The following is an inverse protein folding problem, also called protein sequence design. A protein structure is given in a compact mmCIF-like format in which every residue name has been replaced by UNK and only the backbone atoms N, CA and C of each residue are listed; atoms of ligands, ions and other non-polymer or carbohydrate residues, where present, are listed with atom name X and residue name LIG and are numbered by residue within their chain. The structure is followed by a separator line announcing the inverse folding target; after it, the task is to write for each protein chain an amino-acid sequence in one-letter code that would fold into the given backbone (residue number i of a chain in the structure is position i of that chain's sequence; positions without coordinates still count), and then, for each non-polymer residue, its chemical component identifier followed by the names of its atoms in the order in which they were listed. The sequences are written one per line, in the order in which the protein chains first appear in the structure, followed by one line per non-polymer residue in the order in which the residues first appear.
data_IF_395417223439
#
_entry.id   IF_395417223439
#
_cell.length_a   1.000
_cell.length_b   1.000
_cell.length_c   1.000
_cell.angle_alpha   90.00
_cell.angle_beta   90.00
_cell.angle_gamma   90.00
#
_symmetry.space_group_name_H-M   'P 1'
#
loop_
_entity.id
_entity.type
_entity.pdbx_description
1 polymer ?
#
# COMPACT_ATOMS: atom_id res chain seq x y z
N UNK A 1 16.01 10.53 6.67
CA UNK A 1 14.19 10.76 6.30
C UNK A 1 14.06 9.21 6.77
N UNK A 2 12.64 9.44 7.83
CA UNK A 2 12.13 8.49 7.70
C UNK A 2 10.39 8.53 7.49
N UNK A 3 10.01 7.73 7.06
CA UNK A 3 8.59 7.34 6.19
C UNK A 3 7.60 6.18 6.88
N UNK A 4 6.78 6.85 7.18
CA UNK A 4 5.65 5.63 7.63
C UNK A 4 4.94 5.93 6.63
N UNK A 5 4.53 4.48 5.78
CA UNK A 5 3.39 3.89 4.77
C UNK A 5 2.57 3.31 5.90
N UNK A 6 1.26 4.08 5.76
CA UNK A 6 0.39 2.96 5.95
C UNK A 6 -1.02 3.12 4.90
N UNK A 7 -1.48 1.96 5.62
CA UNK A 7 -2.43 0.90 5.00
C UNK A 7 -3.80 1.47 5.23
N UNK A 8 -4.59 2.77 4.24
CA UNK A 8 -5.88 3.52 4.55
C UNK A 8 -6.72 1.96 5.59
N UNK A 9 -7.75 2.49 6.77
CA UNK A 9 -8.44 1.45 7.33
C UNK A 9 -9.61 0.73 6.31
N UNK A 10 -10.75 -0.26 7.32
CA UNK A 10 -11.43 -1.01 6.72
C UNK A 10 -12.34 0.01 5.77
N UNK A 11 -13.21 -0.28 4.61
CA UNK A 11 -13.75 -0.05 3.91
C UNK A 11 -14.66 -1.47 3.86
N UNK A 12 -16.22 -1.23 3.51
CA UNK A 12 -17.19 -1.66 3.14
C UNK A 12 -16.55 -2.97 1.94
N UNK A 13 -15.94 -2.75 0.99
CA UNK A 13 -15.69 -3.51 -0.21
C UNK A 13 -14.47 -4.41 0.55
N UNK A 14 -13.66 -3.60 1.45
CA UNK A 14 -12.82 -4.75 1.51
C UNK A 14 -12.88 -5.63 3.03
N UNK A 15 -14.44 -5.61 3.90
CA UNK A 15 -15.16 -6.80 4.30
C UNK A 15 -15.35 -7.47 3.58
N UNK A 16 -15.87 -7.38 2.58
CA UNK A 16 -16.79 -7.80 1.56
C UNK A 16 -15.45 -8.91 0.46
N UNK A 17 -14.51 -8.43 0.60
CA UNK A 17 -13.35 -9.02 -0.25
C UNK A 17 -13.21 -8.77 -1.70
N UNK A 18 -13.74 -7.59 -1.88
CA UNK A 18 -13.70 -6.83 -3.08
C UNK A 18 -12.12 -6.23 -3.64
N UNK A 19 -12.43 -6.46 -5.09
CA UNK A 19 -11.42 -5.49 -5.73
C UNK A 19 -11.78 -3.84 -5.77
N UNK A 20 -11.09 -2.83 -5.24
CA UNK A 20 -11.27 -1.99 -4.69
C UNK A 20 -9.92 -0.63 -4.96
N UNK A 21 -10.12 -0.32 -6.29
CA UNK A 21 -8.97 0.60 -6.77
C UNK A 21 -9.41 1.66 -6.94
N UNK A 22 -10.12 2.22 -8.11
CA UNK A 22 -10.29 3.70 -8.51
C UNK A 22 -11.53 3.35 -7.93
N UNK A 23 -13.18 2.17 -7.10
CA UNK A 23 -14.10 2.96 -6.58
C UNK A 23 -13.68 3.78 -5.09
N UNK A 24 -14.32 5.01 -4.97
CA UNK A 24 -13.96 6.42 -4.08
C UNK A 24 -14.87 5.79 -3.01
N UNK A 25 -15.04 4.43 -2.47
CA UNK A 25 -15.55 4.46 -1.04
C UNK A 25 -15.06 4.80 0.08
N UNK A 26 -16.60 5.35 0.94
CA UNK A 26 -15.41 5.68 2.82
C UNK A 26 -15.03 4.60 3.33
N UNK A 27 -14.39 4.86 4.60
CA UNK A 27 -14.07 4.28 5.68
C UNK A 27 -15.86 3.35 6.01
N UNK A 28 -15.58 2.23 6.80
CA UNK A 28 -17.07 1.37 7.32
C UNK A 28 -16.74 2.10 8.76
N UNK A 29 -17.77 2.10 9.61
CA UNK A 29 -17.91 1.81 10.90
C UNK A 29 -16.86 1.43 11.60
N UNK A 30 -16.44 -0.08 11.44
CA UNK A 30 -15.67 -0.47 11.86
C UNK A 30 -14.34 -0.48 12.26
N UNK A 31 -13.80 0.11 10.66
CA UNK A 31 -12.75 0.72 10.12
C UNK A 31 -12.65 2.57 10.77
N UNK A 32 -13.43 2.88 11.10
CA UNK A 32 -13.26 4.39 11.67
C UNK A 32 -12.56 3.50 12.98
N UNK A 33 -13.70 3.00 13.96
CA UNK A 33 -13.80 2.23 14.97
C UNK A 33 -11.78 2.07 15.32
N UNK A 34 -11.76 1.10 14.50
CA UNK A 34 -10.19 0.79 14.65
C UNK A 34 -9.03 2.16 15.30
N UNK A 35 -9.37 3.12 13.75
CA UNK A 35 -8.25 3.59 14.06
C UNK A 35 -8.29 4.53 14.95
N UNK A 36 -9.91 5.25 15.65
CA UNK A 36 -9.92 5.75 17.04
C UNK A 36 -9.28 5.08 18.23
N UNK A 37 -9.36 3.84 18.11
CA UNK A 37 -8.88 3.06 19.79
C UNK A 37 -7.74 2.82 19.28
N UNK A 38 -6.75 3.14 17.95
CA UNK A 38 -5.26 2.76 17.95
C UNK A 38 -5.14 4.45 17.44
N UNK A 39 -5.52 5.55 17.31
CA UNK A 39 -4.60 6.77 17.36
C UNK A 39 -3.88 7.54 17.95
N UNK A 40 -3.38 6.90 19.35
CA UNK A 40 -2.25 7.30 19.83
C UNK A 40 -1.12 6.11 19.57
N UNK A 41 -1.40 5.21 18.85
CA UNK A 41 0.08 4.47 18.71
C UNK A 41 0.66 4.32 17.17
N UNK A 42 -0.47 5.77 16.22
CA UNK A 42 0.91 6.57 15.05
C UNK A 42 1.62 7.41 15.90
N UNK A 43 3.16 6.86 14.75
CA UNK A 43 4.03 7.74 14.90
C UNK A 43 3.58 9.17 14.99
N UNK A 44 4.91 10.39 15.59
CA UNK A 44 4.70 11.45 15.19
C UNK A 44 5.18 11.96 13.18
N UNK A 45 4.24 13.08 13.31
CA UNK A 45 4.94 13.33 11.91
C UNK A 45 4.91 14.35 11.76
N UNK A 46 5.94 15.47 10.71
CA UNK A 46 5.55 16.61 10.17
C UNK A 46 4.89 17.10 9.41
N UNK A 47 4.76 16.25 8.27
CA UNK A 47 3.98 15.81 7.26
C UNK A 47 2.97 14.93 7.05
N UNK A 48 1.61 15.00 6.17
CA UNK A 48 1.23 13.83 5.69
C UNK A 48 1.12 13.78 4.21
N UNK A 49 1.34 13.22 3.39
CA UNK A 49 1.28 12.98 2.15
C UNK A 49 0.23 11.24 2.46
N UNK A 50 -1.22 11.84 1.25
CA UNK A 50 -2.37 11.18 1.10
C UNK A 50 -2.61 10.61 -0.63
N UNK A 51 -2.95 9.68 -0.15
CA UNK A 51 -3.90 9.26 -1.83
C UNK A 51 -4.96 10.06 -1.90
N UNK A 52 -5.05 10.38 -2.89
CA UNK A 52 -6.91 11.28 -2.97
C UNK A 52 -8.15 10.54 -2.71
N UNK A 53 -7.55 9.43 -2.77
CA UNK A 53 -9.27 8.53 -2.28
C UNK A 53 -9.50 8.46 -1.55
N UNK A 54 -11.14 9.00 -0.86
CA UNK A 54 -11.82 9.15 0.32
C UNK A 54 -11.33 8.46 1.55
N UNK A 55 -11.37 6.72 1.17
CA UNK A 55 -10.45 6.31 2.36
C UNK A 55 -9.17 6.59 2.93
N UNK A 56 -8.84 6.89 2.19
CA UNK A 56 -7.25 7.22 2.51
C UNK A 56 -7.17 8.86 3.11
N UNK A 57 -8.05 9.48 3.31
CA UNK A 57 -8.11 11.06 3.36
C UNK A 57 -8.55 10.99 5.04
N UNK A 58 -9.76 10.37 5.19
CA UNK A 58 -10.74 10.03 6.08
C UNK A 58 -9.65 9.14 7.42
N UNK A 59 -8.54 8.41 6.97
CA UNK A 59 -7.75 7.15 7.46
C UNK A 59 -6.76 8.91 7.87
N UNK A 60 -6.19 9.49 7.50
CA UNK A 60 -5.16 10.83 7.72
C UNK A 60 -5.86 11.84 8.79
N UNK A 61 -7.33 12.23 8.16
CA UNK A 61 -8.08 12.97 9.27
C UNK A 61 -7.93 12.35 10.32
N UNK A 62 -8.35 11.04 11.04
CA UNK A 62 -8.70 10.46 12.02
C UNK A 62 -7.23 10.27 13.08
N UNK A 63 -5.79 9.80 12.49
CA UNK A 63 -4.99 9.53 12.94
C UNK A 63 -3.80 10.84 13.19
N UNK A 64 -4.34 11.35 12.00
CA UNK A 64 -3.18 13.02 12.28
C UNK A 64 -3.89 13.64 12.15
N UNK A 65 -5.08 14.21 13.06
CA UNK A 65 -5.96 15.77 13.08
C UNK A 65 -5.42 17.29 12.63
N UNK A 66 -4.13 17.38 13.45
CA UNK A 66 -3.97 18.30 13.85
C UNK A 66 -2.98 18.98 12.48
N UNK A 67 -2.19 17.69 11.67
CA UNK A 67 -1.93 18.15 10.57
C UNK A 67 -2.69 18.05 9.64
N UNK A 68 -3.49 17.65 9.08
CA UNK A 68 -4.81 17.39 8.55
C UNK A 68 -5.57 18.94 8.30
N UNK A 69 -5.85 19.76 9.80
CA UNK A 69 -6.43 21.04 10.46
C UNK A 69 -5.29 21.85 10.06
N UNK A 70 -4.33 21.57 10.32
CA UNK A 70 -3.52 22.71 9.70
C UNK A 70 -3.22 23.17 8.43
N UNK A 71 -3.49 21.95 7.62
CA UNK A 71 -2.85 22.20 6.07
C UNK A 71 -1.43 21.73 5.90
N UNK A 72 -1.01 20.74 6.73
CA UNK A 72 0.62 20.35 6.73
C UNK A 72 0.17 18.75 5.97
N UNK A 73 -0.44 18.89 4.93
CA UNK A 73 -0.38 17.62 4.09
C UNK A 73 -0.85 18.10 2.51
N UNK A 74 -0.61 16.73 1.86
CA UNK A 74 -1.07 16.93 -0.09
C UNK A 74 -1.25 15.79 -0.74
N UNK A 75 -2.12 15.57 -1.33
CA UNK A 75 -2.66 14.73 -2.23
C UNK A 75 -1.60 14.12 -3.25
N UNK A 76 -1.10 13.24 -3.17
CA UNK A 76 -0.81 12.84 -4.37
C UNK A 76 -1.62 11.60 -5.68
N UNK A 77 -1.66 11.84 -6.85
CA UNK A 77 -2.95 11.51 -7.83
C UNK A 77 -2.16 9.93 -7.84
N UNK A 78 -0.38 9.75 -7.88
CA UNK A 78 0.22 8.63 -8.68
C UNK A 78 0.27 7.72 -7.52
N UNK A 79 -0.62 7.79 -5.95
CA UNK A 79 -0.48 7.11 -5.35
C UNK A 79 -1.57 6.63 -4.82
N UNK A 80 -2.77 6.20 -6.15
CA UNK A 80 -3.83 5.83 -5.60
C UNK A 80 -3.70 3.96 -6.32
N UNK A 81 -4.55 3.45 -5.96
CA UNK A 81 -4.34 1.84 -5.97
C UNK A 81 -4.93 1.83 -7.25
N UNK A 82 -4.50 0.45 -7.43
CA UNK A 82 -4.34 -0.34 -8.94
C UNK A 82 -5.55 0.45 -9.81
N UNK A 83 -6.02 0.35 -10.82
CA UNK A 83 -6.87 0.32 -11.37
C UNK A 83 -7.16 -1.37 -12.27
N UNK A 84 -8.64 -1.78 -11.08
CA UNK A 84 -8.87 -3.26 -11.32
C UNK A 84 -9.87 -3.45 -12.78
N UNK A 85 -10.07 -2.27 -13.72
CA UNK A 85 -10.50 -2.38 -14.69
C UNK A 85 -12.36 -3.05 -14.67
N UNK A 86 -12.66 -4.32 -15.23
CA UNK A 86 -13.95 -4.99 -14.63
C UNK A 86 -13.88 -5.46 -14.06
N UNK A 87 -12.92 -5.94 -13.11
CA UNK A 87 -12.81 -6.75 -11.83
C UNK A 87 -13.57 -5.76 -10.44
N UNK A 88 -13.45 -4.04 -10.72
CA UNK A 88 -13.88 -3.30 -10.18
C UNK A 88 -14.75 -3.23 -9.04
N UNK A 89 -15.10 -3.73 -7.48
CA UNK A 89 -16.17 -3.32 -7.16
C UNK A 89 -16.58 -5.08 -6.94
N UNK A 90 -16.43 -6.11 -7.30
CA UNK A 90 -16.48 -7.01 -7.17
C UNK A 90 -15.39 -8.07 -6.41
N UNK A 91 -15.79 -9.31 -5.89
CA UNK A 91 -15.20 -9.88 -5.15
C UNK A 91 -14.85 -11.67 -5.78
N UNK A 92 -14.46 -12.16 -5.74
CA UNK A 92 -13.83 -13.68 -6.66
C UNK A 92 -15.13 -14.70 -6.86
N UNK A 93 -15.77 -14.46 -5.58
CA UNK A 93 -17.33 -15.33 -6.09
C UNK A 93 -18.20 -14.92 -7.15
N UNK A 94 -18.71 -13.40 -7.17
CA UNK A 94 -19.12 -12.49 -7.90
C UNK A 94 -18.38 -13.15 -9.43
N UNK A 95 -17.02 -12.91 -9.54
CA UNK A 95 -16.19 -12.70 -10.60
C UNK A 95 -16.21 -14.54 -11.14
N UNK A 96 -16.47 -15.06 -10.33
CA UNK A 96 -16.57 -16.62 -10.59
C UNK A 96 -17.47 -16.96 -11.99
N UNK A 97 -16.89 -17.78 -13.16
CA UNK A 97 -17.81 -18.00 -14.35
C UNK A 97 -17.55 -16.90 -15.29
N UNK A 98 -16.82 -15.73 -15.22
CA UNK A 98 -16.24 -14.24 -15.83
C UNK A 98 -15.05 -14.95 -16.91
N UNK A 99 -14.97 -15.34 -18.05
CA UNK A 99 -14.33 -16.04 -18.60
C UNK A 99 -12.74 -14.62 -18.67
N UNK A 100 -12.91 -13.45 -18.57
CA UNK A 100 -12.03 -12.54 -18.25
C UNK A 100 -11.47 -12.67 -17.10
N UNK A 101 -11.70 -13.34 -16.24
CA UNK A 101 -11.41 -13.48 -14.86
C UNK A 101 -10.32 -14.69 -14.87
N UNK A 102 -11.06 -15.46 -15.62
CA UNK A 102 -10.40 -16.97 -15.58
C UNK A 102 -9.53 -16.85 -16.21
N UNK A 103 -9.31 -16.38 -17.08
CA UNK A 103 -7.84 -16.11 -18.33
C UNK A 103 -6.99 -15.22 -17.39
N UNK A 104 -7.49 -14.17 -16.60
CA UNK A 104 -6.32 -13.77 -15.71
C UNK A 104 -5.94 -14.51 -14.38
N UNK A 105 -6.48 -15.22 -13.75
CA UNK A 105 -6.39 -16.75 -12.76
C UNK A 105 -4.85 -17.17 -13.28
N UNK A 106 -5.61 -17.85 -14.34
CA UNK A 106 -4.85 -19.19 -15.18
C UNK A 106 -3.16 -18.50 -16.26
N UNK A 107 -2.88 -16.92 -15.95
CA UNK A 107 -1.98 -16.13 -16.19
C UNK A 107 -1.42 -16.16 -14.44
N UNK A 108 -1.57 -16.74 -13.60
CA UNK A 108 -1.39 -16.75 -12.29
C UNK A 108 -1.05 -14.17 -12.05
N UNK A 109 -2.17 -14.11 -12.52
CA UNK A 109 -1.84 -12.42 -12.90
C UNK A 109 -1.36 -11.54 -13.34
N UNK A 110 -0.49 -12.04 -13.89
CA UNK A 110 0.28 -11.61 -15.34
C UNK A 110 -0.27 -10.55 -16.03
N UNK A 111 -0.89 -10.78 -16.10
CA UNK A 111 -2.06 -10.22 -17.46
C UNK A 111 -2.31 -8.79 -16.45
N UNK A 112 -2.43 -7.99 -18.35
CA UNK A 112 -3.18 -6.36 -17.27
C UNK A 112 -4.67 -6.86 -17.12
N UNK A 113 -5.09 -6.14 -16.10
CA UNK A 113 -6.78 -5.98 -15.35
C UNK A 113 -7.20 -5.59 -17.25
N UNK A 114 -8.57 -6.60 -17.39
CA UNK A 114 -9.03 -6.15 -18.54
C UNK A 114 -9.86 -4.65 -18.26
N UNK A 115 -9.77 -3.52 -18.96
CA UNK A 115 -10.43 -2.16 -19.40
C UNK A 115 -9.64 -2.04 -17.88
N UNK A 116 -8.59 -2.13 -17.13
CA UNK A 116 -7.84 -1.49 -16.31
C UNK A 116 -6.00 -1.47 -16.36
N UNK A 117 -5.23 -1.29 -15.60
CA UNK A 117 -3.88 -1.20 -15.32
C UNK A 117 -3.11 -2.85 -15.46
N UNK A 118 -1.85 -2.70 -15.88
CA UNK A 118 -1.11 -3.45 -16.22
C UNK A 118 -0.07 -3.61 -14.61
N UNK A 119 0.33 -4.40 -14.15
CA UNK A 119 0.88 -4.48 -12.95
C UNK A 119 2.44 -3.31 -13.51
N UNK A 120 2.78 -3.40 -14.42
CA UNK A 120 3.92 -2.70 -14.33
C UNK A 120 3.69 -0.85 -14.65
N UNK A 121 2.50 -0.43 -15.28
CA UNK A 121 2.26 0.39 -15.22
C UNK A 121 2.07 1.19 -13.93
N UNK A 122 1.21 0.26 -13.06
CA UNK A 122 0.68 0.66 -11.72
C UNK A 122 2.03 1.04 -10.98
N UNK A 123 2.73 -0.52 -10.91
CA UNK A 123 4.29 -0.02 -9.73
C UNK A 123 5.25 1.23 -10.43
N UNK A 124 5.12 1.40 -11.59
CA UNK A 124 5.86 2.89 -12.57
C UNK A 124 5.14 3.88 -12.10
N UNK A 125 4.02 4.19 -12.43
CA UNK A 125 3.10 5.21 -11.45
C UNK A 125 3.30 5.31 -9.88
N UNK A 126 3.35 4.64 -9.30
CA UNK A 126 3.18 4.74 -8.07
C UNK A 126 4.91 4.93 -7.26
N UNK A 127 5.63 4.22 -7.89
CA UNK A 127 6.91 4.44 -7.43
C UNK A 127 7.59 5.86 -8.13
N UNK A 128 6.67 6.32 -9.15
CA UNK A 128 7.20 7.78 -9.79
C UNK A 128 6.20 9.01 -8.60
N UNK A 129 5.27 8.34 -8.21
CA UNK A 129 4.54 9.25 -7.04
C UNK A 129 5.35 9.31 -5.84
N UNK A 130 5.82 8.02 -5.42
CA UNK A 130 6.89 8.16 -4.22
C UNK A 130 7.90 9.34 -3.96
N UNK A 131 8.50 8.87 -5.61
CA UNK A 131 9.59 9.85 -5.42
C UNK A 131 9.40 11.17 -5.24
N UNK A 132 8.27 11.55 -6.02
CA UNK A 132 7.56 13.16 -6.27
C UNK A 132 7.42 13.05 -4.28
N UNK A 133 7.20 12.58 -3.40
CA UNK A 133 6.65 12.51 -2.05
C UNK A 133 8.30 13.17 -1.29
N UNK A 134 9.32 11.67 -1.66
CA UNK A 134 10.19 11.75 -1.00
C UNK A 134 11.28 13.39 -1.42
N UNK A 135 10.86 13.76 -2.59
CA UNK A 135 11.79 14.87 -2.96
C UNK A 135 11.23 16.44 -2.68
N UNK A 136 9.78 16.38 -2.34
CA UNK A 136 9.39 17.62 -1.44
C UNK A 136 9.27 17.16 -0.30
N UNK A 137 9.21 16.46 0.19
CA UNK A 137 9.87 16.01 1.40
C UNK A 137 11.17 17.23 1.75
N UNK A 138 12.17 16.10 1.31
CA UNK A 138 13.70 16.70 1.39
C UNK A 138 13.29 17.93 0.88
N UNK A 139 12.88 18.63 -0.18
CA UNK A 139 13.20 20.17 -0.56
C UNK A 139 12.62 21.44 0.63
N UNK A 140 11.63 20.57 1.79
CA UNK A 140 11.16 21.23 2.70
C UNK A 140 12.05 20.54 4.00
N UNK A 141 12.72 19.96 3.90
CA UNK A 141 13.78 19.72 5.25
C UNK A 141 12.63 18.69 6.10
N UNK A 142 12.16 18.22 5.68
CA UNK A 142 10.65 17.11 6.16
C UNK A 142 11.75 16.09 6.83
N UNK A 143 12.06 15.89 7.73
CA UNK A 143 12.84 14.41 8.45
C UNK A 143 11.73 13.16 9.09
N UNK A 144 10.68 13.49 9.22
CA UNK A 144 9.22 12.38 9.46
C UNK A 144 8.16 12.83 9.03
N UNK A 145 8.26 11.97 8.09
CA UNK A 145 6.40 11.53 7.43
C UNK A 145 5.73 10.62 7.31
N UNK A 146 4.07 11.07 6.90
CA UNK A 146 3.67 9.63 6.71
C UNK A 146 3.01 9.73 5.58
N UNK A 147 2.76 8.99 4.95
CA UNK A 147 2.36 8.53 3.72
C UNK A 147 0.98 7.23 3.93
N UNK A 148 -0.34 7.90 3.35
CA UNK A 148 -1.19 7.13 3.75
C UNK A 148 -1.83 7.03 2.41
N UNK A 149 -1.49 5.73 2.02
CA UNK A 149 -1.99 5.02 0.70
C UNK A 149 -3.03 4.03 0.90
N UNK A 150 -2.41 2.71 0.19
CA UNK A 150 -3.17 1.56 -0.12
C UNK A 150 -2.57 0.24 -0.06
N UNK A 151 -3.15 -1.02 0.12
CA UNK A 151 -1.97 -2.08 0.00
C UNK A 151 -0.88 -2.16 -1.20
N UNK A 152 -1.89 -2.26 -2.14
CA UNK A 152 -0.44 -2.86 -3.71
C UNK A 152 0.09 -1.27 -3.70
N UNK A 153 -0.11 -0.15 -3.36
CA UNK A 153 1.00 1.13 -3.41
C UNK A 153 1.92 0.44 -2.44
N UNK A 154 1.54 0.73 -0.80
CA UNK A 154 2.59 -0.04 0.17
C UNK A 154 3.62 -1.08 -0.29
N UNK A 155 3.11 -2.06 -0.93
CA UNK A 155 3.64 -3.42 -1.87
C UNK A 155 4.77 -3.02 -2.66
N UNK A 156 4.29 -2.22 -3.53
CA UNK A 156 5.16 -1.50 -4.82
C UNK A 156 6.42 -1.36 -4.30
N UNK A 157 6.19 -0.02 -3.13
CA UNK A 157 7.23 0.89 -2.19
C UNK A 157 8.11 -0.33 -2.08
N UNK A 158 7.41 -0.86 -0.91
CA UNK A 158 8.61 -2.13 -0.14
C UNK A 158 9.20 -2.71 -0.84
N UNK A 159 8.84 -3.89 -1.96
CA UNK A 159 9.55 -4.30 -2.81
C UNK A 159 10.40 -3.73 -3.87
N UNK A 160 10.53 -2.33 -3.94
CA UNK A 160 11.38 -1.70 -4.75
C UNK A 160 13.04 -0.85 -3.41
N UNK A 161 12.47 -0.71 -2.57
CA UNK A 161 12.91 0.53 -1.51
C UNK A 161 13.64 -0.88 -0.26
N UNK A 162 13.03 -1.23 0.38
CA UNK A 162 13.01 -2.25 1.55
C UNK A 162 14.58 -3.50 1.32
N UNK A 163 15.41 -3.22 2.15
CA UNK A 163 16.97 -4.02 1.84
C UNK A 163 17.40 -4.20 3.65
N UNK A 164 17.89 -5.22 3.35
CA UNK A 164 18.55 -6.31 4.35
C UNK A 164 19.60 -5.06 4.58
N UNK A 165 20.51 -5.37 5.85
CA UNK A 165 22.02 -4.91 6.09
C UNK A 165 22.71 -5.06 5.30
N UNK A 166 22.76 -6.26 4.39
CA UNK A 166 24.37 -6.55 3.25
C UNK A 166 23.25 -5.71 2.28
N UNK A 167 22.19 -5.13 1.71
CA UNK A 167 21.73 -3.87 0.86
C UNK A 167 21.25 -5.09 -0.36
N UNK A 168 20.97 -6.25 0.28
CA UNK A 168 20.22 -7.34 -0.45
C UNK A 168 18.35 -6.78 -0.29
N UNK A 169 17.59 -6.92 -1.31
CA UNK A 169 15.84 -6.85 -1.35
C UNK A 169 15.62 -7.57 -0.48
N UNK A 170 14.63 -7.30 0.84
CA UNK A 170 14.47 -7.55 1.77
C UNK A 170 13.41 -8.91 1.83
N UNK A 171 12.58 -8.69 0.91
CA UNK A 171 11.19 -9.39 0.49
C UNK A 171 10.78 -9.30 -0.94
N UNK A 172 9.79 -9.76 -1.19
CA UNK A 172 9.45 -9.35 -2.87
C UNK A 172 7.64 -8.88 -2.54
N UNK A 173 6.90 -8.86 -3.70
CA UNK A 173 5.65 -7.76 -3.32
C UNK A 173 5.09 -7.89 -2.56
N UNK A 174 4.47 -9.60 -2.28
CA UNK A 174 3.16 -10.51 -1.62
C UNK A 174 3.96 -10.06 -0.01
N UNK A 175 5.49 -10.22 0.24
CA UNK A 175 5.73 -10.41 1.42
C UNK A 175 5.83 -9.13 2.75
N UNK A 176 5.11 -8.06 2.02
CA UNK A 176 4.68 -6.99 2.41
C UNK A 176 2.96 -6.66 2.42
N UNK A 177 2.18 -7.49 2.43
CA UNK A 177 1.02 -7.32 3.06
C UNK A 177 0.94 -7.17 4.11
N UNK A 178 -0.17 -6.08 4.41
CA UNK A 178 -0.10 -5.51 5.72
C UNK A 178 -2.05 -5.14 6.02
N UNK A 179 -2.51 -5.28 7.17
CA UNK A 179 -4.34 -5.18 7.40
C UNK A 179 -3.93 -3.36 7.39
N UNK A 180 -5.72 -3.62 7.32
CA UNK A 180 -6.28 -2.11 7.11
C UNK A 180 -5.68 -1.06 8.52
N UNK A 181 -5.34 0.48 8.52
CA UNK A 181 -4.75 0.94 9.57
C UNK A 181 -3.14 0.21 10.39
N UNK A 182 -3.06 -0.76 9.47
CA UNK A 182 -1.49 -1.00 9.69
C UNK A 182 -0.47 -0.03 8.77
N UNK A 183 0.87 -0.50 8.82
CA UNK A 183 1.99 0.02 8.24
C UNK A 183 3.52 -0.26 8.52
N UNK A 184 4.50 0.35 7.74
CA UNK A 184 5.50 0.15 7.53
C UNK A 184 6.65 1.20 7.97
N UNK A 185 7.59 1.18 8.67
CA UNK A 185 8.89 2.35 8.90
C UNK A 185 9.40 2.08 7.70
N UNK A 186 9.82 2.94 6.89
CA UNK A 186 11.28 3.06 5.47
C UNK A 186 12.35 4.29 5.87
N UNK A 187 13.38 3.77 6.26
CA UNK A 187 14.33 5.16 6.22
C UNK A 187 15.32 5.61 4.72
N UNK A 188 15.09 6.36 4.88
CA UNK A 188 15.63 6.76 3.04
C UNK A 188 16.86 7.78 3.28
N UNK A 189 17.66 7.83 2.85
CA UNK A 189 18.53 8.35 2.60
C UNK A 189 18.58 9.49 1.43
N UNK A 190 19.45 10.70 1.34
CA UNK A 190 19.42 11.37 0.22
C UNK A 190 19.69 10.76 -1.29
N UNK A 191 20.94 9.83 -1.33
CA UNK A 191 21.02 8.94 -2.61
C UNK A 191 20.53 8.18 -2.69
N UNK A 192 19.49 7.20 -2.11
CA UNK A 192 18.83 6.18 -2.70
C UNK A 192 17.72 5.99 -3.29
N UNK A 193 17.35 7.78 -3.81
CA UNK A 193 16.35 8.46 -4.41
C UNK A 193 16.76 9.38 -5.74
N UNK A 194 18.11 8.74 -6.32
CA UNK A 194 18.74 9.69 -7.49
C UNK A 194 18.87 8.86 -8.58
N UNK A 195 19.82 7.46 -7.63
CA UNK A 195 20.43 6.26 -8.18
C UNK A 195 19.16 5.33 -9.73
N UNK A 196 18.26 5.79 -10.14
CA UNK A 196 17.27 4.99 -10.65
C UNK A 196 17.26 5.80 -12.05
N UNK A 197 18.45 5.86 -12.62
CA UNK A 197 18.29 6.22 -14.22
C UNK A 197 19.19 5.30 -15.09
N UNK A 198 20.00 4.50 -14.14
CA UNK A 198 21.08 3.85 -15.13
C UNK A 198 21.64 2.33 -14.11
N UNK A 199 20.65 1.88 -13.32
CA UNK A 199 21.25 0.59 -12.46
C UNK A 199 19.97 -0.72 -12.67
N UNK A 200 20.65 -1.20 -13.46
CA UNK A 200 20.13 -3.01 -13.45
C UNK A 200 20.96 -3.46 -12.41
N UNK A 201 21.18 -2.98 -11.08
CA UNK A 201 22.07 -3.30 -10.37
C UNK A 201 22.33 -2.81 -8.97
N UNK A 202 21.16 -3.57 -8.10
CA UNK A 202 21.40 -3.26 -6.16
C UNK A 202 22.63 -2.02 -6.02
N UNK A 203 21.76 -1.48 -5.21
CA UNK A 203 21.88 -0.25 -4.08
C UNK A 203 22.94 -0.50 -3.45
N UNK A 204 24.36 0.30 -3.75
CA UNK A 204 25.20 0.57 -2.52
C UNK A 204 24.83 0.50 -1.51
N UNK A 205 24.93 0.02 0.53
CA UNK A 205 24.82 0.57 1.27
C UNK A 205 24.54 1.83 1.45
N UNK A 206 23.53 2.07 2.01
CA UNK A 206 23.05 2.72 3.60
C UNK A 206 21.57 2.55 3.68
N UNK A 207 21.82 2.54 5.25
CA UNK A 207 20.10 2.09 6.37
C UNK A 207 19.54 2.03 5.79
N UNK A 208 18.61 1.46 4.61
CA UNK A 208 17.41 1.12 4.98
C UNK A 208 17.03 0.01 5.42
N UNK A 209 16.28 0.45 6.28
CA UNK A 209 15.44 -0.61 7.67
C UNK A 209 14.33 -0.63 7.03
N UNK A 210 13.64 -1.56 6.57
CA UNK A 210 11.99 -1.76 6.45
C UNK A 210 11.49 -2.32 7.71
N UNK A 211 10.87 -1.64 9.00
CA UNK A 211 10.53 -2.33 9.87
C UNK A 211 9.11 -2.42 9.78
N UNK A 212 8.13 -3.19 10.52
CA UNK A 212 6.54 -3.06 10.64
C UNK A 212 6.39 -2.44 11.46
N UNK A 213 5.89 -1.80 11.15
CA UNK A 213 5.25 -0.86 12.30
C UNK A 213 4.31 -1.20 13.58
N UNK A 214 5.36 -1.35 14.37
CA UNK A 214 4.45 -1.89 15.78
C UNK A 214 3.18 -1.32 16.40
N UNK A 215 2.01 -1.07 15.58
CA UNK A 215 0.76 -0.86 15.94
C UNK A 215 0.29 -2.30 16.77
N UNK A 216 0.63 -2.65 17.62
CA UNK A 216 0.48 -3.93 18.79
C UNK A 216 -1.29 -4.54 18.57
N UNK A 217 -1.51 -5.17 17.86
CA UNK A 217 -2.66 -5.70 18.14
C UNK A 217 -2.64 -6.99 19.03
N UNK A 218 -3.51 -7.04 19.74
CA UNK A 218 -3.88 -8.39 20.81
C UNK A 218 -4.05 -9.29 20.30
N UNK A 219 -2.98 -10.74 20.47
CA UNK A 219 -3.08 -11.67 19.64
C UNK A 219 -4.86 -12.49 19.57
N UNK A 220 -5.06 -12.00 18.30
CA UNK A 220 -6.34 -12.85 17.72
C UNK A 220 -6.38 -12.62 16.48
N UNK A 221 -6.37 -13.19 15.82
CA UNK A 221 -6.01 -13.72 13.80
C UNK A 221 -5.03 -13.66 13.28
N UNK A 222 -4.24 -15.21 13.40
CA UNK A 222 -3.68 -15.94 12.76
C UNK A 222 -4.31 -16.64 11.58
N UNK A 223 -5.78 -16.58 11.76
CA UNK A 223 -6.13 -17.59 11.62
C UNK A 223 -6.97 -17.51 9.79
N UNK A 224 -7.06 -16.24 9.35
CA UNK A 224 -8.21 -15.63 8.34
C UNK A 224 -7.17 -14.86 6.90
N UNK A 225 -6.04 -14.96 7.17
CA UNK A 225 -5.01 -14.48 6.14
C UNK A 225 -4.80 -15.79 5.15
N UNK A 226 -4.22 -17.17 5.78
CA UNK A 226 -3.85 -18.35 5.19
C UNK A 226 -4.87 -18.74 4.44
N UNK A 227 -6.23 -18.48 4.46
CA UNK A 227 -7.38 -18.96 3.29
C UNK A 227 -7.26 -18.09 2.09
N UNK A 228 -6.79 -17.12 2.17
CA UNK A 228 -6.21 -16.88 0.18
C UNK A 228 -5.74 -17.21 -1.04
N UNK A 229 -3.90 -17.47 0.27
CA UNK A 229 -3.17 -18.02 -0.52
C UNK A 229 -3.76 -19.78 -0.74
N UNK A 230 -4.69 -20.46 -0.14
CA UNK A 230 -4.52 -21.70 0.01
C UNK A 230 -6.17 -21.92 -1.38
N UNK A 231 -6.56 -20.87 -1.79
CA UNK A 231 -7.60 -20.71 -2.46
C UNK A 231 -7.11 -20.54 -4.07
N UNK A 232 -6.12 -19.80 -3.97
CA UNK A 232 -5.64 -19.34 -5.52
C UNK A 232 -5.03 -20.88 -5.95
N UNK A 233 -4.51 -22.03 -5.18
CA UNK A 233 -4.33 -23.52 -5.28
C UNK A 233 -5.13 -24.53 -5.63
N UNK A 234 -6.21 -23.74 -5.20
CA UNK A 234 -7.35 -24.65 -5.58
C UNK A 234 -8.46 -25.13 -6.67
N UNK A 235 -8.25 -23.92 -7.00
CA UNK A 235 -8.72 -23.37 -8.52
C UNK A 235 -8.22 -24.21 -9.26
N UNK A 236 -6.84 -24.15 -9.62
CA UNK A 236 -5.46 -24.78 -10.81
C UNK A 236 -5.83 -26.33 -10.15
N UNK A 237 -6.65 -27.18 -9.30
CA UNK A 237 -6.28 -28.42 -9.34
C UNK A 237 -7.92 -29.45 -9.24
N UNK A 238 -8.33 -28.70 -10.61
CA UNK A 238 -9.86 -29.54 -10.72
C UNK A 238 -10.34 -29.80 -12.24
N UNK A 239 -9.24 -31.24 -12.54
CA UNK A 239 -10.25 -31.34 -13.93
C UNK A 239 -11.89 -31.80 -13.48
#
# INVERSE_FOLDING_TARGET
MRIYLIRHSMTKGNKEKRYIGTTDESLCLEGIQLLEERKGMYPEVTYVYVSPMKRCVQTAEIIYPEMMKAGAYSCNEKLRECDFGLFENHNYIELSGCPEYQVWIDSGGKLPFPEGESREAFIRRTLEGFREVVRDAQAYDRETIAVVAHGGTIMSIMERYAVKEDGTPAGSYYDYQIKNGEGYELRISENDIYDDRDRGGLCSGSDLRGSKMAVSSGEADRASDIGNRKNYQKLSAGE
#
